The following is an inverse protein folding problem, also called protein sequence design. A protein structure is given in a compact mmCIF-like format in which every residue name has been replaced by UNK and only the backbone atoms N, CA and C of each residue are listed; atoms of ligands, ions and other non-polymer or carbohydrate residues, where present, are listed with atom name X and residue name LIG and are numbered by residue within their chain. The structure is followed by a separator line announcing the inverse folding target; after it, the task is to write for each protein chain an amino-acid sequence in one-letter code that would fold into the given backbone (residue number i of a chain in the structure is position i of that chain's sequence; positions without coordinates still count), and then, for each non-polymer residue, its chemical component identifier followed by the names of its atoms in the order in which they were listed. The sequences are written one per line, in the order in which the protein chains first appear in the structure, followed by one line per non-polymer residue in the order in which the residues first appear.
data_IF_418156228894
#
_entry.id   IF_418156228894
#
_cell.length_a   1.000
_cell.length_b   1.000
_cell.length_c   1.000
_cell.angle_alpha   90.00
_cell.angle_beta   90.00
_cell.angle_gamma   90.00
#
_symmetry.space_group_name_H-M   'P 1'
#
loop_
_entity.id
_entity.type
_entity.pdbx_description
1 polymer ?
#
# COMPACT_ATOMS: atom_id res chain seq x y z
N UNK A 1 6.50 -42.15 30.36
CA UNK A 1 7.97 -41.70 31.10
C UNK A 1 9.12 -41.18 29.97
N UNK A 2 9.03 -39.50 30.75
CA UNK A 2 10.19 -38.90 29.75
C UNK A 2 9.26 -38.05 29.17
N UNK A 3 8.73 -37.11 29.70
CA UNK A 3 9.58 -35.75 29.53
C UNK A 3 10.84 -35.65 28.92
N UNK A 4 11.02 -33.92 28.09
CA UNK A 4 10.68 -32.69 27.93
C UNK A 4 11.62 -32.23 26.98
N UNK A 5 10.95 -31.38 26.38
CA UNK A 5 12.03 -29.75 26.80
C UNK A 5 11.14 -29.00 25.85
N UNK A 6 11.25 -27.54 26.46
CA UNK A 6 10.09 -26.20 25.85
C UNK A 6 12.09 -25.37 25.45
N UNK A 7 11.74 -24.95 25.04
CA UNK A 7 12.95 -23.29 24.38
C UNK A 7 11.84 -22.93 23.00
N UNK A 8 11.06 -21.60 23.22
CA UNK A 8 11.65 -19.94 24.60
C UNK A 8 12.62 -19.94 23.37
N UNK A 9 12.90 -18.26 22.06
CA UNK A 9 13.54 -17.60 22.16
C UNK A 9 12.75 -16.78 20.99
N UNK A 10 12.08 -16.36 20.97
CA UNK A 10 12.38 -14.72 21.69
C UNK A 10 13.60 -13.60 20.73
N UNK A 11 13.21 -12.58 20.48
CA UNK A 11 13.82 -11.55 19.26
C UNK A 11 12.95 -11.23 17.90
N UNK A 12 12.67 -9.89 17.60
CA UNK A 12 12.55 -8.92 18.58
C UNK A 12 11.76 -8.04 17.35
N UNK A 13 11.11 -6.77 18.00
CA UNK A 13 11.02 -5.58 17.61
C UNK A 13 10.90 -5.15 15.81
N UNK A 14 9.71 -4.19 15.55
CA UNK A 14 10.25 -3.40 14.71
C UNK A 14 8.72 -2.66 14.64
N UNK A 15 7.94 -1.34 15.65
CA UNK A 15 7.94 -0.40 15.54
C UNK A 15 6.52 0.02 14.87
N UNK A 16 5.19 0.70 15.06
CA UNK A 16 4.60 1.64 15.79
C UNK A 16 3.77 2.28 15.95
N UNK A 17 3.52 2.09 17.24
CA UNK A 17 2.06 3.16 17.95
C UNK A 17 1.61 3.84 16.66
N UNK A 18 0.06 3.92 15.94
CA UNK A 18 -0.72 4.56 15.61
C UNK A 18 -2.03 4.98 16.72
N UNK A 19 -1.25 5.78 17.90
CA UNK A 19 -2.52 6.55 18.56
C UNK A 19 -3.27 7.99 18.14
N UNK A 20 -4.41 7.58 17.29
CA UNK A 20 -4.78 8.88 16.93
C UNK A 20 -5.59 9.57 17.96
N UNK A 21 -4.34 10.33 18.97
CA UNK A 21 -5.29 11.69 20.00
C UNK A 21 -5.95 12.29 18.67
N UNK A 22 -7.39 12.48 19.20
CA UNK A 22 -8.35 13.84 19.02
C UNK A 22 -8.31 14.69 19.70
N UNK A 23 -6.82 15.82 19.68
CA UNK A 23 -7.50 16.90 21.17
C UNK A 23 -7.18 17.91 19.73
N UNK A 24 -8.10 19.07 19.52
CA UNK A 24 -8.37 20.22 20.89
C UNK A 24 -7.49 20.75 21.07
N UNK A 25 -6.94 21.98 20.43
CA UNK A 25 -6.01 23.14 20.92
C UNK A 25 -7.41 24.01 19.95
N UNK A 26 -8.17 24.68 20.59
CA UNK A 26 -7.79 26.30 21.66
C UNK A 26 -7.46 27.16 20.35
N UNK A 27 -8.02 27.79 19.73
CA UNK A 27 -7.92 29.37 19.39
C UNK A 27 -9.26 30.09 20.18
N UNK A 28 -8.83 30.09 21.14
CA UNK A 28 -9.68 31.24 22.03
C UNK A 28 -9.61 32.84 21.91
N UNK A 29 -10.94 32.99 20.82
CA UNK A 29 -11.41 34.75 20.67
C UNK A 29 -11.22 35.50 22.66
N UNK A 30 -10.38 35.56 22.74
CA UNK A 30 -10.22 36.65 24.12
C UNK A 30 -10.91 37.76 23.73
N UNK A 31 -12.30 37.71 24.33
CA UNK A 31 -13.23 38.66 24.93
C UNK A 31 -12.28 39.21 26.09
N UNK A 32 -11.39 40.52 25.75
CA UNK A 32 -10.86 41.12 26.97
C UNK A 32 -12.03 42.53 27.13
N UNK A 33 -12.93 42.30 28.37
CA UNK A 33 -13.47 42.95 29.03
C UNK A 33 -13.04 44.32 29.64
N UNK A 34 -12.92 45.44 29.46
CA UNK A 34 -12.67 46.17 29.91
C UNK A 34 -13.63 47.16 30.69
N UNK A 35 -13.96 46.83 32.12
CA UNK A 35 -15.33 47.52 32.77
C UNK A 35 -14.44 48.77 32.56
N UNK A 36 -15.51 49.72 32.38
CA UNK A 36 -15.95 51.21 33.02
C UNK A 36 -15.33 51.49 34.61
N UNK A 37 -14.49 52.41 34.57
CA UNK A 37 -14.34 52.69 36.27
C UNK A 37 -14.41 54.62 36.36
N UNK A 38 -15.44 54.90 36.61
CA UNK A 38 -15.87 56.19 37.17
C UNK A 38 -14.69 57.17 37.60
N UNK A 39 -14.14 58.41 37.16
CA UNK A 39 -12.94 58.78 37.80
C UNK A 39 -13.92 60.36 37.53
N UNK A 40 -14.20 61.16 38.42
CA UNK A 40 -14.81 62.46 38.90
C UNK A 40 -13.50 63.42 38.89
N UNK A 41 -14.10 64.38 37.79
CA UNK A 41 -13.51 65.95 38.53
C UNK A 41 -11.84 66.33 38.43
N UNK A 42 -11.51 67.12 37.36
CA UNK A 42 -10.29 67.70 38.00
C UNK A 42 -10.55 69.19 37.15
N UNK A 43 -11.31 70.08 37.87
CA UNK A 43 -11.43 71.64 37.86
C UNK A 43 -10.04 72.33 37.74
N UNK A 44 -9.87 72.77 36.46
CA UNK A 44 -8.26 73.78 35.85
C UNK A 44 -8.51 74.86 35.30
N UNK A 45 -9.08 75.73 35.80
CA UNK A 45 -8.45 76.88 34.97
C UNK A 45 -6.96 76.83 34.60
N UNK A 46 -6.62 76.93 33.71
CA UNK A 46 -5.12 76.46 33.55
C UNK A 46 -4.41 76.90 32.20
N UNK A 47 -4.53 78.51 32.14
CA UNK A 47 -3.69 78.98 31.03
C UNK A 47 -3.56 78.49 29.58
N UNK A 48 -4.31 79.52 28.77
CA UNK A 48 -4.44 79.35 27.53
C UNK A 48 -2.87 80.19 27.19
N UNK A 49 -1.55 78.92 26.86
CA UNK A 49 -0.67 80.08 25.97
C UNK A 49 0.39 78.52 26.41
N UNK A 50 0.59 78.28 24.95
CA UNK A 50 2.20 77.94 24.81
C UNK A 50 2.10 76.24 25.01
N UNK A 51 1.06 75.48 24.51
CA UNK A 51 1.03 73.81 24.08
C UNK A 51 1.07 73.42 22.96
N UNK A 52 0.57 74.26 21.84
CA UNK A 52 -0.15 73.91 20.85
C UNK A 52 1.32 73.48 19.51
N UNK A 53 2.70 73.77 20.08
CA UNK A 53 3.95 73.18 19.37
C UNK A 53 4.34 71.87 20.13
N UNK A 54 4.22 71.66 21.46
CA UNK A 54 4.97 70.70 21.55
C UNK A 54 3.73 68.88 20.98
N UNK A 55 2.87 69.24 21.42
CA UNK A 55 2.21 68.37 20.97
C UNK A 55 2.54 67.55 19.54
N UNK A 56 2.85 68.66 18.55
CA UNK A 56 3.26 68.64 17.26
C UNK A 56 4.45 68.22 16.83
N UNK A 57 5.46 68.02 17.79
CA UNK A 57 6.73 67.81 17.86
C UNK A 57 7.02 66.11 18.14
N UNK A 58 6.01 66.09 19.16
CA UNK A 58 5.95 64.64 19.76
C UNK A 58 5.59 63.97 19.42
N UNK A 59 4.71 64.10 18.02
CA UNK A 59 3.54 63.36 17.23
C UNK A 59 4.83 63.30 15.73
N UNK A 60 5.58 64.37 15.42
CA UNK A 60 6.68 64.32 14.52
C UNK A 60 7.65 63.18 14.89
N UNK A 61 8.07 63.39 15.73
CA UNK A 61 8.78 62.69 16.49
C UNK A 61 8.32 60.85 16.45
N UNK A 62 7.26 60.60 17.06
CA UNK A 62 6.67 59.42 17.17
C UNK A 62 6.52 58.80 15.53
N UNK A 63 6.06 59.38 14.46
CA UNK A 63 6.13 59.14 12.95
C UNK A 63 7.34 59.17 12.41
N UNK A 64 8.31 59.84 12.66
CA UNK A 64 9.48 59.31 12.34
C UNK A 64 10.60 58.53 13.06
N UNK A 65 10.12 57.86 14.16
CA UNK A 65 10.57 56.72 14.94
C UNK A 65 9.56 55.61 14.20
N UNK A 66 8.56 55.54 13.94
CA UNK A 66 7.86 54.75 13.26
C UNK A 66 8.16 54.28 12.21
N UNK A 67 8.67 56.03 11.23
CA UNK A 67 9.15 55.42 9.94
C UNK A 67 10.18 54.85 9.75
N UNK A 68 11.13 55.55 10.62
CA UNK A 68 12.30 54.21 10.65
C UNK A 68 12.17 52.93 11.18
N UNK A 69 11.32 52.84 11.78
CA UNK A 69 11.15 51.04 12.32
C UNK A 69 11.24 50.52 11.29
N UNK A 70 9.70 51.35 10.34
CA UNK A 70 9.09 50.13 9.51
C UNK A 70 10.10 50.33 7.96
N UNK A 71 11.08 51.37 8.08
CA UNK A 71 12.04 51.18 6.65
C UNK A 71 13.53 50.47 7.22
N UNK A 72 13.45 49.80 8.51
CA UNK A 72 14.71 49.22 9.17
C UNK A 72 13.63 47.47 8.94
N UNK A 73 12.80 47.24 8.99
CA UNK A 73 11.85 46.17 8.05
C UNK A 73 11.72 45.71 7.17
N UNK A 74 11.45 47.02 6.16
CA UNK A 74 11.56 46.82 4.65
C UNK A 74 13.16 45.97 4.02
N UNK A 75 13.84 46.93 4.76
CA UNK A 75 15.41 46.45 4.60
C UNK A 75 15.79 45.05 5.02
N UNK A 76 15.29 44.46 6.50
CA UNK A 76 15.43 43.19 6.51
C UNK A 76 14.83 42.65 6.10
N UNK A 77 13.38 42.90 5.33
CA UNK A 77 12.90 42.13 4.52
C UNK A 77 13.38 41.79 3.42
N UNK A 78 14.28 43.15 2.49
CA UNK A 78 14.34 42.86 0.86
C UNK A 78 15.75 42.10 1.20
N UNK A 79 16.56 42.02 2.30
CA UNK A 79 17.87 41.09 2.72
C UNK A 79 17.37 39.64 3.13
N UNK A 80 16.10 39.36 3.59
CA UNK A 80 15.59 37.73 3.00
C UNK A 80 15.12 37.34 2.34
N UNK A 81 14.53 38.45 1.51
CA UNK A 81 14.49 38.02 0.09
C UNK A 81 15.47 37.98 -1.01
N UNK A 82 16.30 38.63 -1.01
CA UNK A 82 17.52 38.81 -1.41
C UNK A 82 18.28 37.07 -1.18
N UNK A 83 18.47 36.59 0.05
CA UNK A 83 18.66 35.68 0.46
C UNK A 83 18.17 34.14 -0.33
N UNK A 84 16.97 34.32 -0.87
CA UNK A 84 16.23 33.12 -1.19
C UNK A 84 16.99 32.94 -2.73
N UNK A 85 17.62 31.67 -2.82
CA UNK A 85 18.00 31.50 -3.99
C UNK A 85 16.71 30.87 -4.83
N UNK A 86 16.27 31.65 -5.97
CA UNK A 86 15.24 31.20 -6.67
C UNK A 86 15.48 30.48 -8.08
N UNK A 87 16.88 30.15 -7.90
CA UNK A 87 17.32 28.91 -8.60
C UNK A 87 17.07 27.53 -7.94
N UNK A 88 17.27 27.66 -6.64
CA UNK A 88 16.80 26.29 -5.96
C UNK A 88 15.38 25.40 -5.88
N UNK A 89 14.64 26.91 -5.49
CA UNK A 89 13.24 27.07 -5.13
C UNK A 89 12.65 26.83 -6.34
N UNK A 90 13.07 27.13 -8.27
CA UNK A 90 12.31 26.23 -9.17
C UNK A 90 13.02 24.98 -9.35
N UNK A 91 13.92 24.46 -8.63
CA UNK A 91 14.77 23.28 -8.98
C UNK A 91 13.94 21.90 -7.99
N UNK A 92 13.15 22.62 -6.89
CA UNK A 92 12.39 21.80 -6.05
C UNK A 92 10.82 22.01 -6.54
N UNK A 93 10.54 23.18 -7.00
CA UNK A 93 9.14 23.23 -7.75
C UNK A 93 9.16 21.44 -9.01
N UNK A 94 10.12 21.84 -9.90
CA UNK A 94 10.27 21.24 -10.76
C UNK A 94 10.15 19.50 -10.30
N UNK A 95 11.18 19.13 -9.17
CA UNK A 95 11.20 18.07 -8.80
C UNK A 95 9.40 17.77 -8.04
N UNK A 96 9.10 17.94 -7.62
CA UNK A 96 7.93 18.33 -6.90
C UNK A 96 7.34 17.72 -8.21
N UNK A 97 6.99 18.50 -9.34
CA UNK A 97 6.11 17.92 -10.72
C UNK A 97 6.65 16.72 -10.94
N UNK A 98 7.91 15.99 -11.11
CA UNK A 98 7.96 15.44 -11.89
C UNK A 98 8.17 13.83 -10.53
N UNK A 99 7.78 14.19 -9.20
CA UNK A 99 7.68 13.26 -8.25
C UNK A 99 6.10 12.95 -8.43
N UNK A 100 5.02 14.10 -8.76
CA UNK A 100 3.59 14.18 -9.14
C UNK A 100 3.45 12.83 -10.02
N UNK A 101 4.10 13.31 -10.95
CA UNK A 101 4.01 12.56 -12.16
C UNK A 101 4.21 11.09 -12.24
N UNK A 102 5.72 10.46 -11.44
CA UNK A 102 6.70 9.52 -11.50
C UNK A 102 5.16 8.59 -10.53
N UNK A 103 4.67 9.27 -9.67
CA UNK A 103 3.62 8.35 -8.40
C UNK A 103 2.38 8.07 -9.37
N UNK A 104 2.09 9.21 -10.16
CA UNK A 104 0.27 8.91 -11.09
C UNK A 104 0.65 7.49 -11.88
N UNK A 105 2.02 7.73 -12.90
CA UNK A 105 2.44 6.52 -13.55
C UNK A 105 2.57 5.22 -12.69
N UNK A 106 3.37 5.07 -11.58
CA UNK A 106 3.38 4.09 -10.28
C UNK A 106 1.80 3.91 -9.91
N UNK A 107 0.98 4.32 -9.86
CA UNK A 107 -0.21 4.12 -9.18
C UNK A 107 -1.10 3.10 -10.86
N UNK A 108 -0.97 3.86 -11.66
CA UNK A 108 -1.30 3.65 -13.08
C UNK A 108 -1.09 2.16 -13.13
N UNK A 109 0.45 2.02 -13.05
CA UNK A 109 1.03 0.48 -13.71
C UNK A 109 0.67 -0.40 -12.37
N UNK A 110 0.52 0.24 -11.00
CA UNK A 110 0.15 -1.41 -9.79
C UNK A 110 -1.52 -1.47 -10.33
N UNK A 111 -2.26 -0.70 -11.16
CA UNK A 111 -3.91 -1.31 -10.56
C UNK A 111 -3.85 -1.85 -12.16
N UNK A 112 -3.35 -1.95 -13.27
CA UNK A 112 -2.94 -2.16 -14.59
C UNK A 112 -2.25 -3.67 -14.00
N UNK A 113 -1.72 -3.99 -13.09
CA UNK A 113 -0.81 -5.18 -12.99
C UNK A 113 -1.87 -6.17 -12.13
N UNK A 114 -2.76 -5.28 -11.08
CA UNK A 114 -3.55 -6.26 -10.54
C UNK A 114 -4.75 -6.41 -11.09
N UNK A 115 -5.21 -5.95 -12.39
CA UNK A 115 -6.49 -6.05 -13.17
C UNK A 115 -5.54 -7.78 -14.32
N UNK A 116 -4.32 -7.89 -14.59
CA UNK A 116 -3.48 -8.72 -15.49
C UNK A 116 -3.86 -9.51 -14.71
N UNK A 117 -2.99 -9.53 -13.02
CA UNK A 117 -3.23 -10.83 -12.18
C UNK A 117 -4.51 -11.50 -12.04
N UNK A 118 -5.56 -10.73 -11.85
CA UNK A 118 -6.56 -11.16 -11.81
C UNK A 118 -7.68 -12.08 -12.84
N UNK A 119 -7.07 -11.57 -14.29
CA UNK A 119 -7.44 -12.16 -14.82
C UNK A 119 -6.86 -13.58 -15.48
N UNK A 120 -5.12 -13.48 -15.29
CA UNK A 120 -4.61 -14.66 -15.12
C UNK A 120 -4.87 -15.57 -14.09
N UNK A 121 -5.34 -15.13 -13.10
CA UNK A 121 -5.62 -16.22 -12.29
C UNK A 121 -7.05 -16.87 -12.41
N UNK A 122 -8.18 -15.85 -12.95
CA UNK A 122 -9.24 -16.50 -13.69
C UNK A 122 -9.25 -17.40 -14.56
N UNK A 123 -8.34 -17.39 -16.04
CA UNK A 123 -8.00 -18.16 -16.37
C UNK A 123 -7.54 -19.44 -16.70
N UNK A 124 -6.39 -19.41 -15.49
CA UNK A 124 -5.78 -20.18 -14.78
C UNK A 124 -7.00 -21.67 -14.10
N UNK A 125 -7.74 -20.68 -13.21
CA UNK A 125 -9.12 -21.26 -12.91
C UNK A 125 -9.47 -22.00 -13.35
N UNK A 126 -10.28 -21.39 -14.38
CA UNK A 126 -11.08 -21.89 -15.37
C UNK A 126 -10.51 -23.09 -15.98
N UNK A 127 -9.51 -23.41 -17.03
CA UNK A 127 -8.41 -24.11 -17.46
C UNK A 127 -8.41 -25.28 -16.28
N UNK A 128 -8.06 -24.77 -14.98
CA UNK A 128 -7.66 -25.95 -14.04
C UNK A 128 -9.12 -27.16 -13.86
N UNK A 129 -10.77 -26.60 -13.80
CA UNK A 129 -11.26 -26.70 -13.81
C UNK A 129 -11.98 -27.46 -14.79
N UNK A 130 -11.79 -27.44 -15.83
CA UNK A 130 -11.81 -27.98 -16.82
C UNK A 130 -11.12 -28.83 -17.27
N UNK A 131 -9.99 -29.05 -17.03
CA UNK A 131 -8.88 -30.67 -17.17
C UNK A 131 -9.35 -31.51 -15.85
N UNK A 132 -9.38 -30.32 -14.89
CA UNK A 132 -9.60 -31.50 -13.44
C UNK A 132 -11.30 -32.45 -13.88
N UNK A 133 -12.34 -31.32 -14.05
CA UNK A 133 -13.69 -32.18 -14.89
C UNK A 133 -13.02 -33.53 -15.90
N UNK A 134 -12.65 -33.09 -16.78
CA UNK A 134 -12.24 -33.77 -18.39
C UNK A 134 -11.32 -35.27 -17.38
N UNK A 135 -10.22 -34.91 -16.64
CA UNK A 135 -9.45 -36.38 -16.03
C UNK A 135 -10.09 -37.03 -14.90
N UNK A 136 -11.35 -36.17 -14.03
CA UNK A 136 -12.31 -36.85 -13.56
C UNK A 136 -13.32 -38.32 -14.77
N UNK A 137 -13.81 -37.94 -15.64
CA UNK A 137 -14.18 -38.66 -16.54
C UNK A 137 -13.47 -39.37 -17.38
N UNK A 138 -12.60 -39.13 -17.55
CA UNK A 138 -11.29 -40.09 -18.06
C UNK A 138 -11.03 -41.29 -16.83
N UNK A 139 -11.08 -41.17 -15.81
CA UNK A 139 -10.73 -41.78 -15.12
C UNK A 139 -11.82 -43.28 -15.06
N UNK A 140 -12.78 -42.44 -14.81
CA UNK A 140 -14.28 -43.09 -14.67
C UNK A 140 -14.09 -44.25 -16.42
N UNK A 141 -14.50 -43.30 -17.38
CA UNK A 141 -13.63 -44.12 -18.82
C UNK A 141 -12.77 -45.21 -18.48
N UNK A 142 -11.66 -45.01 -18.30
CA UNK A 142 -10.39 -45.59 -18.64
C UNK A 142 -10.60 -46.96 -17.87
N UNK A 143 -11.06 -46.87 -16.54
CA UNK A 143 -10.71 -48.26 -16.09
C UNK A 143 -12.32 -49.38 -16.34
N UNK A 144 -12.94 -48.50 -16.85
CA UNK A 144 -14.52 -49.46 -17.59
C UNK A 144 -13.69 -50.24 -19.10
N UNK A 145 -13.04 -49.36 -19.73
CA UNK A 145 -12.51 -49.73 -21.17
C UNK A 145 -11.22 -51.01 -20.79
N UNK A 146 -10.47 -50.44 -19.99
CA UNK A 146 -9.43 -51.35 -19.61
C UNK A 146 -9.92 -52.64 -19.06
N UNK A 147 -10.71 -52.93 -18.22
CA UNK A 147 -11.06 -54.24 -17.74
C UNK A 147 -12.07 -54.54 -19.18
N UNK A 148 -13.14 -54.31 -19.76
CA UNK A 148 -13.39 -54.80 -20.78
C UNK A 148 -12.10 -55.51 -21.55
N UNK A 149 -11.06 -54.58 -22.23
CA UNK A 149 -9.83 -55.24 -23.12
C UNK A 149 -8.60 -56.00 -22.26
N UNK A 150 -9.11 -56.57 -20.43
CA UNK A 150 -8.16 -57.52 -20.23
C UNK A 150 -9.06 -58.32 -19.58
N UNK A 151 -10.53 -58.65 -19.95
CA UNK A 151 -11.85 -60.25 -19.19
C UNK A 151 -11.69 -59.80 -17.67
N UNK A 152 -12.06 -58.41 -17.47
CA UNK A 152 -12.23 -57.70 -15.94
C UNK A 152 -11.38 -57.80 -15.43
N UNK A 153 -9.96 -58.69 -15.59
CA UNK A 153 -8.87 -58.87 -14.59
C UNK A 153 -7.72 -57.92 -14.18
N UNK A 154 -7.45 -56.29 -15.18
CA UNK A 154 -6.54 -55.58 -15.24
C UNK A 154 -7.87 -54.39 -14.66
N UNK A 155 -6.75 -53.16 -14.76
CA UNK A 155 -7.32 -52.06 -14.44
C UNK A 155 -6.58 -50.87 -13.99
N UNK A 156 -6.96 -49.76 -15.10
CA UNK A 156 -6.22 -48.32 -15.20
C UNK A 156 -7.10 -47.26 -14.94
N UNK A 157 -6.08 -46.54 -14.31
CA UNK A 157 -6.34 -44.68 -13.82
C UNK A 157 -5.33 -43.70 -13.80
N UNK A 158 -5.56 -42.82 -14.51
CA UNK A 158 -4.63 -41.66 -14.47
C UNK A 158 -4.88 -41.05 -13.07
N UNK A 159 -3.20 -40.78 -12.27
CA UNK A 159 -2.75 -39.84 -10.58
C UNK A 159 -2.49 -38.79 -11.04
N UNK A 160 -3.35 -38.11 -11.00
CA UNK A 160 -2.60 -36.23 -11.05
C UNK A 160 -3.47 -35.48 -9.37
N UNK A 161 -2.50 -34.36 -9.11
CA UNK A 161 -2.56 -33.18 -8.32
C UNK A 161 -4.12 -32.57 -8.13
N UNK A 162 -4.52 -32.73 -7.51
CA UNK A 162 -6.05 -32.01 -6.61
C UNK A 162 -5.71 -30.43 -6.67
N UNK A 163 -4.63 -30.04 -6.69
CA UNK A 163 -3.97 -28.88 -6.25
C UNK A 163 -3.54 -28.25 -7.66
N UNK A 164 -4.06 -27.07 -7.57
CA UNK A 164 -4.17 -26.00 -8.65
C UNK A 164 -3.18 -25.76 -9.67
N UNK A 165 -1.80 -25.50 -8.87
CA UNK A 165 -0.34 -24.69 -8.59
C UNK A 165 0.02 -26.11 -9.47
N UNK A 166 0.04 -27.34 -8.55
CA UNK A 166 0.93 -28.41 -8.64
C UNK A 166 0.55 -29.29 -9.99
N UNK A 167 -0.59 -29.36 -10.09
CA UNK A 167 -1.20 -29.77 -11.36
C UNK A 167 -0.66 -29.70 -12.88
N UNK A 168 -0.55 -28.63 -12.85
CA UNK A 168 0.58 -28.31 -14.21
C UNK A 168 2.13 -28.16 -14.40
N UNK A 169 3.35 -28.09 -13.04
CA UNK A 169 3.92 -28.64 -12.76
C UNK A 169 4.70 -29.91 -12.80
N UNK A 170 3.80 -31.07 -12.23
CA UNK A 170 3.42 -32.72 -11.88
C UNK A 170 3.02 -33.43 -13.44
N UNK A 171 2.39 -32.97 -13.66
CA UNK A 171 1.11 -33.57 -14.86
C UNK A 171 0.85 -34.64 -14.47
N UNK A 172 -0.17 -35.45 -15.08
CA UNK A 172 -0.37 -36.94 -15.04
C UNK A 172 0.20 -37.91 -15.54
N UNK A 173 0.43 -39.03 -14.66
CA UNK A 173 0.73 -40.07 -14.79
C UNK A 173 -0.66 -41.50 -15.13
N UNK A 174 -0.18 -42.15 -15.64
CA UNK A 174 -1.12 -43.39 -16.09
C UNK A 174 -0.50 -44.07 -15.58
N UNK A 175 -1.11 -44.98 -14.67
CA UNK A 175 -0.83 -46.49 -13.86
C UNK A 175 -1.62 -47.39 -14.35
N UNK A 176 -1.26 -48.43 -14.32
CA UNK A 176 -2.25 -49.58 -15.30
C UNK A 176 -1.78 -50.83 -14.56
N UNK A 177 -2.63 -51.59 -14.23
CA UNK A 177 -2.67 -53.46 -13.50
C UNK A 177 -2.67 -54.08 -14.19
N UNK A 178 -1.51 -54.95 -14.59
CA UNK A 178 -1.97 -56.27 -15.45
C UNK A 178 -2.59 -56.92 -14.83
N UNK A 179 -3.11 -58.15 -15.51
CA UNK A 179 -3.88 -59.30 -14.38
C UNK A 179 -3.13 -59.95 -13.22
N UNK A 180 -3.75 -59.72 -12.25
CA UNK A 180 -3.10 -60.32 -10.90
C UNK A 180 -1.11 -59.52 -10.72
N UNK A 181 -1.62 -58.83 -11.43
CA UNK A 181 0.15 -58.23 -11.22
C UNK A 181 -0.14 -56.40 -10.07
N UNK A 182 1.07 -56.28 -9.35
CA UNK A 182 0.79 -54.75 -8.98
C UNK A 182 1.07 -53.35 -9.73
N UNK A 183 0.10 -52.54 -9.40
CA UNK A 183 0.00 -51.09 -9.67
C UNK A 183 1.27 -50.92 -10.18
N UNK A 184 1.30 -50.35 -11.67
CA UNK A 184 2.99 -49.53 -12.08
C UNK A 184 2.38 -48.64 -13.13
N UNK A 185 3.78 -47.69 -13.15
CA UNK A 185 3.51 -46.64 -14.27
C UNK A 185 3.50 -47.00 -15.80
N UNK A 186 2.57 -46.51 -16.57
CA UNK A 186 2.67 -47.30 -17.70
C UNK A 186 4.27 -47.30 -18.31
N UNK A 187 5.14 -46.40 -18.36
CA UNK A 187 6.44 -46.10 -18.44
C UNK A 187 7.53 -46.81 -17.97
N UNK A 188 7.10 -48.10 -17.12
CA UNK A 188 7.74 -48.76 -17.04
C UNK A 188 7.10 -50.15 -17.27
N UNK A 189 6.34 -49.87 -17.77
CA UNK A 189 5.66 -51.46 -18.48
C UNK A 189 6.82 -51.56 -19.42
N UNK A 190 6.29 -53.55 -19.56
CA UNK A 190 7.49 -54.36 -21.28
C UNK A 190 6.60 -54.10 -21.86
N UNK A 191 7.30 -53.69 -23.67
CA UNK A 191 6.30 -53.06 -24.71
C UNK A 191 5.32 -54.58 -24.87
N UNK A 192 5.20 -56.00 -24.81
CA UNK A 192 4.25 -56.90 -25.23
C UNK A 192 2.87 -56.22 -24.18
N UNK A 193 3.40 -55.09 -22.85
CA UNK A 193 1.53 -55.25 -22.05
C UNK A 193 1.62 -54.01 -22.69
N UNK A 194 1.83 -52.74 -23.54
CA UNK A 194 1.44 -51.68 -23.83
C UNK A 194 0.99 -51.21 -25.30
N UNK A 195 0.90 -52.52 -25.93
CA UNK A 195 0.60 -52.67 -27.32
C UNK A 195 -1.04 -52.57 -27.07
N UNK A 196 -1.39 -53.17 -26.40
CA UNK A 196 -3.29 -52.88 -26.01
C UNK A 196 -3.62 -51.81 -25.62
N UNK A 197 -2.96 -50.73 -25.20
CA UNK A 197 -3.48 -49.51 -24.98
C UNK A 197 -2.93 -48.22 -25.95
N UNK A 198 -1.78 -48.71 -26.68
CA UNK A 198 -1.43 -48.00 -28.05
C UNK A 198 -2.16 -47.66 -29.34
N UNK A 199 -3.53 -48.57 -29.33
CA UNK A 199 -4.09 -48.89 -29.87
C UNK A 199 -5.57 -47.79 -30.42
N UNK A 200 -5.27 -46.94 -29.55
CA UNK A 200 -6.17 -45.95 -29.04
C UNK A 200 -5.64 -44.40 -28.79
#
# INVERSE_FOLDING_TARGET
AGEGMRGRGEENLWQGRRGRRQGSEDGGLGQANLAGTRGRGWDGKGKRGQKQGRLGEDIQLWVTEEGCALKALEEELAVLQASIDAAALEEDLAALCRLGQVRGLLCDAEAQQAEVERERDGLVNERFQQLSSALGTINTKLSEVYRFLSGNQGDAYCSYTLERRLLFAHGITLNIRPDQHRWRSFASLSGCHAQPLLLF
#
